data_IF_458087339996
#
_entry.id   IF_458087339996
#
_cell.length_a   1.000
_cell.length_b   1.000
_cell.length_c   1.000
_cell.angle_alpha   90.00
_cell.angle_beta   90.00
_cell.angle_gamma   90.00
#
_symmetry.space_group_name_H-M   'P 1'
#
loop_
_entity.id
_entity.type
_entity.pdbx_description
1 polymer ?
#
# COMPACT_ATOMS: atom_id res chain seq x y z
N UNK A 1 -40.05 -8.07 -3.69
CA UNK A 1 -38.58 -8.61 -3.72
C UNK A 1 -38.47 -9.52 -2.65
N UNK A 2 -37.50 -10.75 -2.39
CA UNK A 2 -37.21 -11.37 -1.77
C UNK A 2 -35.86 -11.16 -1.33
N UNK A 3 -34.99 -10.83 -0.14
CA UNK A 3 -33.40 -11.00 0.02
C UNK A 3 -33.31 -12.30 0.21
N UNK A 4 -32.30 -12.88 -1.00
CA UNK A 4 -31.59 -14.39 -0.47
C UNK A 4 -30.56 -14.17 0.32
N UNK A 5 -29.67 -13.18 0.19
CA UNK A 5 -28.30 -13.51 1.06
C UNK A 5 -27.90 -11.71 1.68
N UNK A 6 -28.11 -11.97 3.34
CA UNK A 6 -27.16 -10.75 3.25
C UNK A 6 -25.90 -10.72 4.27
N UNK A 7 -25.02 -10.00 4.30
CA UNK A 7 -23.61 -10.07 4.53
C UNK A 7 -23.70 -8.92 5.81
N UNK A 8 -23.30 -9.28 6.81
CA UNK A 8 -22.51 -8.40 7.75
C UNK A 8 -21.16 -8.51 8.24
N UNK A 9 -20.47 -7.93 8.32
CA UNK A 9 -19.05 -7.76 9.44
C UNK A 9 -19.02 -9.16 10.44
N UNK A 10 -17.91 -9.80 10.10
CA UNK A 10 -18.19 -10.85 11.34
C UNK A 10 -16.70 -10.58 11.58
N UNK A 11 -16.11 -10.23 13.01
CA UNK A 11 -15.14 -10.11 13.64
C UNK A 11 -14.24 -11.59 14.34
N UNK A 12 -12.84 -11.85 13.46
CA UNK A 12 -12.52 -13.22 13.76
C UNK A 12 -11.48 -13.40 14.13
N UNK A 13 -11.07 -11.79 14.89
CA UNK A 13 -9.70 -12.20 15.79
C UNK A 13 -9.58 -10.41 16.35
N UNK A 14 -8.57 -10.69 17.46
CA UNK A 14 -8.37 -8.72 17.98
C UNK A 14 -6.57 -9.15 18.34
N UNK A 15 -5.89 -9.05 17.13
CA UNK A 15 -4.36 -9.64 17.41
C UNK A 15 -3.37 -8.10 18.32
N UNK A 16 -3.98 -6.80 17.74
CA UNK A 16 -3.54 -5.63 18.31
C UNK A 16 -4.54 -5.19 19.41
N UNK A 17 -3.88 -4.41 20.62
CA UNK A 17 -4.56 -3.16 20.74
C UNK A 17 -4.86 -2.02 20.25
N UNK A 18 -5.78 -1.27 20.65
CA UNK A 18 -6.35 0.05 19.90
C UNK A 18 -5.72 0.74 19.95
N UNK A 19 -4.59 1.40 21.07
CA UNK A 19 -3.53 2.42 21.06
C UNK A 19 -2.46 1.78 20.15
N UNK A 20 -2.31 0.66 19.69
CA UNK A 20 -1.18 -0.22 19.20
C UNK A 20 -1.67 0.42 17.47
N UNK A 21 -3.00 0.48 17.08
CA UNK A 21 -3.09 0.44 16.03
C UNK A 21 -3.25 2.06 15.61
N UNK A 22 -3.72 2.98 16.45
CA UNK A 22 -3.74 4.39 16.53
C UNK A 22 -2.59 4.44 16.26
N UNK A 23 -0.93 4.20 17.00
CA UNK A 23 0.08 4.46 16.83
C UNK A 23 0.85 4.38 15.65
N UNK A 24 0.47 2.92 15.06
CA UNK A 24 0.52 2.50 13.62
C UNK A 24 0.40 3.23 12.58
N UNK A 25 -1.19 3.63 13.11
CA UNK A 25 -1.67 4.81 11.88
C UNK A 25 -1.06 6.05 11.26
N UNK A 26 -0.66 6.48 12.55
CA UNK A 26 0.30 7.55 12.86
C UNK A 26 1.55 7.59 12.61
N UNK A 27 2.29 6.74 12.17
CA UNK A 27 3.47 6.29 11.85
C UNK A 27 3.13 5.98 10.02
N UNK A 28 2.03 5.68 9.97
CA UNK A 28 1.70 5.27 8.46
C UNK A 28 1.41 6.83 7.75
N UNK A 29 0.81 7.48 8.65
CA UNK A 29 0.66 9.43 8.07
C UNK A 29 2.09 9.74 7.63
N UNK A 30 3.31 9.65 8.38
CA UNK A 30 4.52 9.93 8.43
C UNK A 30 5.19 9.66 7.44
N UNK A 31 4.96 8.30 6.60
CA UNK A 31 5.31 7.95 5.66
C UNK A 31 5.16 8.74 4.31
N UNK A 32 3.84 9.15 4.15
CA UNK A 32 3.16 10.35 3.58
C UNK A 32 4.04 11.21 3.58
N UNK A 33 3.59 12.26 4.67
CA UNK A 33 3.60 13.72 4.99
C UNK A 33 5.21 13.96 5.30
N UNK A 34 5.93 13.28 5.86
CA UNK A 34 7.34 13.42 6.12
C UNK A 34 8.22 13.87 4.93
N UNK A 35 8.91 14.64 4.81
CA UNK A 35 9.88 15.32 4.00
C UNK A 35 11.41 13.93 4.12
N UNK A 36 10.99 13.08 4.52
CA UNK A 36 12.18 11.74 5.03
C UNK A 36 11.06 10.43 4.07
N UNK A 37 9.58 10.85 4.06
CA UNK A 37 8.55 10.02 3.79
C UNK A 37 8.58 9.00 2.52
N UNK A 38 8.92 7.24 2.55
CA UNK A 38 8.58 6.60 0.99
C UNK A 38 7.80 6.74 -0.02
N UNK A 39 6.71 7.57 0.95
CA UNK A 39 5.11 7.11 0.41
C UNK A 39 4.95 8.59 0.02
N UNK A 40 5.81 9.30 0.19
CA UNK A 40 5.31 11.17 -0.32
C UNK A 40 4.40 10.84 -1.81
N UNK A 41 4.87 10.72 -2.26
CA UNK A 41 4.07 10.27 -4.01
C UNK A 41 2.50 10.14 -3.86
N UNK A 42 2.06 9.28 -3.01
CA UNK A 42 0.71 8.64 -2.72
C UNK A 42 -0.35 9.78 -2.05
N UNK A 43 0.58 10.97 -1.72
CA UNK A 43 -0.65 12.35 -1.34
C UNK A 43 -1.73 12.46 -2.01
N UNK A 44 -3.12 12.56 -1.75
CA UNK A 44 -3.78 13.01 -2.28
C UNK A 44 -4.21 14.32 -1.59
N UNK A 45 -4.41 15.64 -2.09
CA UNK A 45 -4.73 16.77 -1.52
C UNK A 45 -6.23 16.56 -1.19
N UNK A 46 -6.36 17.19 0.36
CA UNK A 46 -7.66 17.14 0.72
C UNK A 46 -8.23 15.90 1.45
N UNK A 47 -7.16 15.10 1.54
CA UNK A 47 -7.69 13.93 1.85
C UNK A 47 -6.63 13.45 2.71
N UNK A 48 -6.89 12.93 4.01
CA UNK A 48 -5.85 12.77 5.54
C UNK A 48 -5.46 11.50 5.05
N UNK A 49 -4.59 10.94 4.09
CA UNK A 49 -3.91 9.73 4.07
C UNK A 49 -2.90 8.54 4.70
N UNK A 50 -2.95 7.57 5.14
CA UNK A 50 -1.85 6.76 5.82
C UNK A 50 -1.39 5.75 5.17
N UNK A 51 0.03 5.16 4.40
CA UNK A 51 -0.19 3.93 3.65
C UNK A 51 1.74 3.76 4.04
N UNK A 52 1.58 2.77 3.58
CA UNK A 52 3.00 1.66 3.49
C UNK A 52 3.33 1.21 1.89
N UNK A 53 4.44 1.77 1.62
CA UNK A 53 4.94 1.08 0.17
C UNK A 53 5.85 -0.02 1.02
N UNK A 54 5.63 -1.38 -0.74
CA UNK A 54 6.53 -2.86 -0.69
C UNK A 54 7.14 -2.67 -1.80
N UNK A 55 8.17 -3.18 -1.66
CA UNK A 55 9.36 -3.61 -2.54
C UNK A 55 9.86 -4.73 -2.50
N UNK A 56 9.11 -5.82 -3.23
CA UNK A 56 9.62 -7.51 -3.11
C UNK A 56 10.60 -7.67 -4.21
N UNK A 57 11.55 -8.86 -3.62
CA UNK A 57 12.64 -8.86 -4.74
C UNK A 57 11.61 -10.59 -4.44
N UNK A 58 11.89 -10.46 -6.31
CA UNK A 58 11.14 -11.88 -6.74
C UNK A 58 12.19 -13.26 -6.91
N UNK A 59 11.89 -14.30 -6.44
CA UNK A 59 13.25 -15.33 -6.50
C UNK A 59 13.23 -15.41 -8.33
N UNK A 60 14.50 -15.70 -8.35
CA UNK A 60 14.83 -16.27 -10.22
C UNK A 60 14.56 -17.93 -9.97
N UNK A 61 13.62 -18.28 -10.70
CA UNK A 61 13.68 -20.00 -11.11
C UNK A 61 14.72 -20.36 -11.35
N UNK A 62 15.76 -20.21 -12.02
CA UNK A 62 16.71 -20.86 -12.86
C UNK A 62 18.22 -20.76 -12.43
N UNK A 63 18.53 -20.07 -11.05
CA UNK A 63 19.26 -19.80 -10.00
C UNK A 63 19.26 -19.92 -8.86
N UNK A 64 18.20 -19.66 -8.28
CA UNK A 64 17.89 -19.67 -6.99
C UNK A 64 18.17 -18.52 -6.07
N UNK A 65 18.74 -17.58 -7.40
CA UNK A 65 18.88 -16.27 -6.55
C UNK A 65 17.69 -15.64 -6.29
N UNK A 66 17.73 -13.59 -6.20
CA UNK A 66 16.64 -13.18 -6.38
C UNK A 66 16.90 -12.47 -7.82
N UNK A 67 16.04 -11.83 -8.74
CA UNK A 67 16.02 -11.69 -10.06
C UNK A 67 16.45 -9.61 -9.79
N UNK A 68 17.70 -9.44 -10.67
CA UNK A 68 18.18 -8.23 -10.47
C UNK A 68 17.74 -7.26 -11.33
N UNK A 69 17.73 -5.83 -12.01
CA UNK A 69 17.44 -5.31 -12.70
C UNK A 69 15.84 -4.09 -12.49
N UNK A 70 15.42 -3.29 -12.85
CA UNK A 70 15.00 -2.06 -11.96
C UNK A 70 13.70 -2.70 -12.00
N UNK A 71 13.24 -3.31 -13.01
CA UNK A 71 11.88 -3.75 -12.72
C UNK A 71 11.26 -4.91 -12.57
N UNK A 72 12.61 -5.41 -11.55
CA UNK A 72 12.70 -7.08 -11.40
C UNK A 72 11.70 -7.57 -9.67
N UNK A 73 10.85 -6.68 -9.82
CA UNK A 73 10.19 -6.67 -7.81
C UNK A 73 8.26 -6.62 -8.47
N UNK A 74 8.11 -6.80 -7.52
CA UNK A 74 6.65 -6.62 -6.93
C UNK A 74 6.81 -5.40 -6.21
N UNK A 75 6.39 -4.43 -6.68
CA UNK A 75 6.20 -2.94 -6.02
C UNK A 75 4.31 -2.82 -5.55
N UNK A 76 4.30 -2.50 -4.33
CA UNK A 76 2.98 -2.48 -3.91
C UNK A 76 3.24 -1.25 -3.29
N UNK A 77 1.29 -0.66 -2.86
CA UNK A 77 1.12 0.60 -1.79
C UNK A 77 0.20 -0.07 -0.76
N UNK A 78 -0.13 0.12 0.67
CA UNK A 78 -1.65 0.08 1.28
C UNK A 78 -1.84 1.35 1.44
N UNK A 79 -3.04 2.07 1.35
CA UNK A 79 -3.30 2.88 1.76
C UNK A 79 -4.21 2.90 2.68
N UNK A 80 -5.00 3.87 2.98
CA UNK A 80 -6.22 4.34 4.41
C UNK A 80 -6.72 5.53 4.47
N UNK A 81 -7.67 5.45 4.21
CA UNK A 81 -7.97 7.05 4.16
C UNK A 81 -9.50 6.94 4.93
N UNK A 82 -10.26 7.99 5.47
CA UNK A 82 -9.19 9.16 6.32
C UNK A 82 -8.46 8.48 7.67
N UNK A 83 -6.96 8.96 7.56
CA UNK A 83 -6.31 7.87 8.07
C UNK A 83 -6.77 8.01 10.15
N UNK A 84 -7.08 8.81 10.15
CA UNK A 84 -7.64 8.65 11.50
C UNK A 84 -8.93 7.96 12.14
N UNK A 85 -9.19 7.91 11.48
CA UNK A 85 -11.11 6.98 11.33
C UNK A 85 -10.95 5.78 9.57
N UNK A 86 -10.41 5.30 9.37
CA UNK A 86 -10.27 4.73 7.96
C UNK A 86 -11.60 4.02 7.78
N UNK A 87 -12.35 4.60 6.90
CA UNK A 87 -13.55 4.04 5.95
C UNK A 87 -13.17 3.62 4.80
N UNK A 88 -11.62 3.38 4.29
CA UNK A 88 -11.60 2.34 3.05
C UNK A 88 -9.87 2.30 2.96
N UNK A 89 -9.68 1.24 2.74
CA UNK A 89 -8.50 0.73 2.50
C UNK A 89 -8.04 0.07 0.98
N UNK A 90 -7.33 0.33 0.50
CA UNK A 90 -6.89 0.52 -0.75
C UNK A 90 -5.61 -0.38 -0.83
N UNK A 91 -5.08 -1.42 -1.41
CA UNK A 91 -3.78 -2.83 -1.93
C UNK A 91 -3.76 -2.53 -3.27
N UNK A 92 -2.84 -1.99 -3.66
CA UNK A 92 -2.57 -1.72 -4.97
C UNK A 92 -0.72 -2.63 -5.54
N UNK A 93 -0.72 -3.84 -5.94
CA UNK A 93 0.20 -4.26 -6.32
C UNK A 93 0.73 -4.20 -7.89
N UNK A 94 2.20 -4.37 -8.41
CA UNK A 94 2.50 -4.42 -10.04
C UNK A 94 3.65 -5.13 -9.99
N UNK A 95 3.11 -6.57 -10.17
CA UNK A 95 4.59 -7.20 -10.70
C UNK A 95 5.60 -7.03 -11.87
N UNK A 96 7.04 -6.39 -11.84
CA UNK A 96 7.50 -6.63 -12.97
C UNK A 96 6.75 -5.43 -14.31
N UNK A 97 6.63 -3.78 -13.84
CA UNK A 97 6.46 -3.13 -14.48
C UNK A 97 7.10 -3.03 -15.47
N UNK A 98 6.56 -2.15 -16.75
CA UNK A 98 7.44 -1.77 -18.04
C UNK A 98 7.68 -0.39 -17.46
N UNK A 99 8.60 0.10 -17.50
CA UNK A 99 8.84 1.28 -17.04
C UNK A 99 9.91 1.96 -18.19
N UNK A 100 9.56 3.18 -18.23
CA UNK A 100 10.13 4.13 -19.24
C UNK A 100 10.87 5.24 -18.71
N UNK A 101 11.82 5.66 -19.63
CA UNK A 101 13.20 6.21 -19.20
C UNK A 101 13.61 6.28 -17.65
N UNK A 102 13.03 7.49 -16.74
CA UNK A 102 14.34 7.57 -15.62
C UNK A 102 12.97 7.39 -14.93
N UNK A 103 11.90 6.53 -15.24
CA UNK A 103 10.79 5.97 -14.29
C UNK A 103 11.21 5.45 -12.74
N UNK A 104 10.91 5.45 -11.65
CA UNK A 104 11.29 4.40 -10.77
C UNK A 104 9.80 3.32 -10.34
N UNK A 105 10.18 2.18 -10.11
CA UNK A 105 9.48 1.03 -10.29
C UNK A 105 7.78 1.31 -9.37
N UNK A 106 7.92 2.18 -8.33
CA UNK A 106 6.75 2.62 -7.46
C UNK A 106 6.03 3.55 -8.25
N UNK A 107 6.36 4.30 -9.55
CA UNK A 107 5.66 5.45 -9.62
C UNK A 107 4.79 5.20 -10.49
N UNK A 108 4.45 4.04 -11.39
CA UNK A 108 2.97 3.32 -11.77
C UNK A 108 2.03 3.90 -11.10
N UNK A 109 2.48 2.98 -9.71
CA UNK A 109 1.10 3.04 -8.65
C UNK A 109 0.64 4.19 -7.85
N UNK A 110 1.78 5.12 -7.59
CA UNK A 110 1.60 6.27 -7.45
C UNK A 110 0.32 7.22 -8.21
N UNK A 111 0.36 6.92 -9.77
CA UNK A 111 -0.72 7.13 -10.42
C UNK A 111 -1.80 6.75 -10.48
N UNK A 112 -2.37 5.41 -10.41
CA UNK A 112 -3.43 4.31 -10.11
C UNK A 112 -4.21 4.65 -8.80
N UNK A 113 -2.97 5.17 -7.50
CA UNK A 113 -4.47 5.84 -6.69
C UNK A 113 -4.57 6.85 -6.25
N UNK A 114 -3.79 7.51 -7.16
CA UNK A 114 -4.74 8.92 -7.52
C UNK A 114 -5.51 9.31 -8.08
#
# INVERSE_FOLDING_TARGET
>A
KQVIMENQPKEIGNPIKKETADEVRNLMERVITSSKGTGTMYKVDGYPIGGKTGTAQIPNPENGRYMEGKENYIFSFLGMAPIDDPELIVYLAIKQPKLKGDEYGAQPLAEIFK
#
